data_IF_882179949417
#
_entry.id   IF_882179949417
#
_cell.length_a   1.000
_cell.length_b   1.000
_cell.length_c   1.000
_cell.angle_alpha   90.00
_cell.angle_beta   90.00
_cell.angle_gamma   90.00
#
_symmetry.space_group_name_H-M   'P 1'
#
loop_
_entity.id
_entity.type
_entity.pdbx_description
1 polymer ?
#
# COMPACT_ATOMS: atom_id res chain seq x y z
N UNK A 1 32.49 -68.51 46.77
CA UNK A 1 31.10 -67.66 47.04
C UNK A 1 31.18 -66.21 46.62
N UNK A 2 31.09 -66.00 45.06
CA UNK A 2 30.85 -64.80 44.02
C UNK A 2 29.85 -64.32 44.73
N UNK A 3 29.73 -63.02 44.99
CA UNK A 3 28.38 -62.18 44.80
C UNK A 3 28.72 -61.17 43.76
N UNK A 4 27.45 -61.43 42.65
CA UNK A 4 27.78 -60.57 41.63
C UNK A 4 26.28 -58.96 42.35
N UNK A 5 27.43 -57.91 42.22
CA UNK A 5 26.33 -56.89 42.46
C UNK A 5 25.74 -56.78 40.98
N UNK A 6 24.41 -56.17 41.24
CA UNK A 6 24.27 -55.40 39.82
C UNK A 6 23.15 -54.01 40.29
N UNK A 7 24.22 -53.72 38.93
CA UNK A 7 23.75 -52.05 39.73
C UNK A 7 22.89 -51.60 38.28
N UNK A 8 21.59 -51.15 38.82
CA UNK A 8 20.53 -50.50 37.68
C UNK A 8 20.79 -49.50 37.98
N UNK A 9 20.67 -48.77 36.41
CA UNK A 9 21.02 -47.54 36.30
C UNK A 9 19.65 -47.17 35.81
N UNK A 10 19.21 -46.18 36.46
CA UNK A 10 17.75 -45.32 36.20
C UNK A 10 18.15 -44.13 35.05
N UNK A 11 18.08 -44.49 34.61
CA UNK A 11 18.09 -43.18 33.07
C UNK A 11 16.82 -42.40 33.34
N UNK A 12 16.78 -41.28 33.52
CA UNK A 12 16.01 -40.11 33.76
C UNK A 12 15.83 -39.52 32.35
N UNK A 13 15.02 -40.04 31.33
CA UNK A 13 14.60 -38.96 30.29
C UNK A 13 13.92 -37.86 30.73
N UNK A 14 14.49 -36.99 30.87
CA UNK A 14 14.41 -35.53 31.03
C UNK A 14 14.32 -35.04 29.76
N UNK A 15 12.68 -35.18 29.32
CA UNK A 15 11.95 -34.58 28.81
C UNK A 15 11.93 -33.01 28.17
N UNK A 16 12.54 -32.03 27.99
CA UNK A 16 13.17 -30.98 28.02
C UNK A 16 11.55 -30.25 27.10
N UNK A 17 10.70 -29.54 27.84
CA UNK A 17 9.24 -29.42 27.33
C UNK A 17 10.07 -28.05 26.90
N UNK A 18 10.74 -27.72 25.89
CA UNK A 18 10.84 -26.53 25.07
C UNK A 18 9.63 -26.08 25.08
N UNK A 19 9.29 -24.87 26.19
CA UNK A 19 8.18 -24.00 26.13
C UNK A 19 8.23 -22.94 24.65
N UNK A 20 7.58 -23.27 24.22
CA UNK A 20 7.55 -22.21 22.72
C UNK A 20 7.30 -21.07 22.67
N UNK A 21 7.89 -20.31 23.41
CA UNK A 21 7.59 -19.20 23.44
C UNK A 21 7.06 -18.50 22.18
N UNK A 22 5.48 -17.99 22.73
CA UNK A 22 4.78 -17.52 21.84
C UNK A 22 5.22 -16.28 20.98
N UNK A 23 5.35 -16.45 19.80
CA UNK A 23 5.96 -15.22 18.98
C UNK A 23 4.67 -14.17 19.48
N UNK A 24 4.96 -13.20 19.59
CA UNK A 24 4.22 -11.92 19.88
C UNK A 24 4.72 -10.62 18.57
N UNK A 25 3.89 -10.80 17.75
CA UNK A 25 4.29 -9.37 16.46
C UNK A 25 4.90 -8.16 17.47
N UNK A 26 5.89 -7.77 17.08
CA UNK A 26 6.37 -6.36 17.42
C UNK A 26 6.20 -5.65 15.84
N UNK A 27 4.76 -5.18 16.53
CA UNK A 27 4.42 -3.97 15.27
C UNK A 27 5.21 -2.95 14.86
N UNK A 28 5.72 -2.47 15.95
CA UNK A 28 6.68 -1.31 15.77
C UNK A 28 7.77 -1.59 14.54
N UNK A 29 8.14 -2.48 13.90
CA UNK A 29 8.95 -3.16 13.39
C UNK A 29 8.56 -3.59 11.69
N UNK A 30 7.05 -3.22 11.66
CA UNK A 30 5.99 -3.35 10.17
C UNK A 30 6.06 -2.14 9.69
N UNK A 31 6.06 -2.09 8.34
CA UNK A 31 5.89 -1.13 7.58
C UNK A 31 6.71 -0.10 7.92
N UNK A 32 8.30 -0.03 8.22
CA UNK A 32 9.10 0.88 8.09
C UNK A 32 9.15 1.88 7.10
N UNK A 33 8.76 1.45 5.79
CA UNK A 33 8.44 2.63 4.97
C UNK A 33 7.52 2.07 4.57
N UNK A 34 6.72 2.98 3.20
CA UNK A 34 5.40 2.86 2.71
C UNK A 34 5.31 1.38 1.93
N UNK A 35 4.77 0.63 2.47
CA UNK A 35 4.50 -1.33 1.55
C UNK A 35 4.08 -0.27 0.32
N UNK A 36 4.92 -1.17 -0.72
CA UNK A 36 5.05 -1.07 -2.21
C UNK A 36 4.72 -2.79 -2.83
N UNK A 37 3.99 -2.62 -3.57
CA UNK A 37 3.49 -4.40 -4.47
C UNK A 37 1.92 -3.93 -5.13
N UNK A 38 1.34 -5.17 -6.11
CA UNK A 38 0.62 -5.40 -7.12
C UNK A 38 -0.89 -5.72 -6.33
N UNK A 39 -2.00 -5.20 -6.49
CA UNK A 39 -3.21 -5.19 -5.71
C UNK A 39 -4.26 -5.53 -7.26
N UNK A 40 -5.09 -6.59 -7.05
CA UNK A 40 -5.80 -7.24 -8.27
C UNK A 40 -6.81 -6.78 -8.75
N UNK A 41 -7.80 -5.51 -7.75
CA UNK A 41 -9.00 -4.85 -7.60
C UNK A 41 -9.61 -4.33 -9.19
N UNK A 42 -8.80 -3.41 -9.46
CA UNK A 42 -8.81 -2.42 -10.05
C UNK A 42 -9.00 -2.88 -11.66
N UNK A 43 -7.83 -3.59 -12.37
CA UNK A 43 -7.75 -4.02 -13.60
C UNK A 43 -8.58 -5.57 -13.60
N UNK A 44 -8.86 -6.19 -12.66
CA UNK A 44 -9.37 -7.61 -12.74
C UNK A 44 -10.63 -7.83 -11.49
N UNK A 45 -11.07 -7.17 -11.02
CA UNK A 45 -12.35 -7.19 -9.92
C UNK A 45 -12.37 -8.68 -9.54
N UNK A 46 -13.77 -9.25 -9.69
CA UNK A 46 -13.62 -10.76 -9.12
C UNK A 46 -13.10 -11.59 -10.10
N UNK A 47 -12.49 -11.45 -11.48
CA UNK A 47 -11.80 -12.09 -12.44
C UNK A 47 -10.68 -12.56 -12.30
N UNK A 48 -10.50 -13.41 -10.79
CA UNK A 48 -9.09 -13.45 -10.21
C UNK A 48 -9.07 -14.70 -9.98
N UNK A 49 -7.90 -15.31 -9.98
CA UNK A 49 -7.74 -17.42 -9.96
C UNK A 49 -5.87 -17.27 -9.33
N UNK A 50 -5.50 -18.43 -9.13
CA UNK A 50 -4.58 -18.87 -8.37
C UNK A 50 -3.67 -18.84 -9.82
N UNK A 51 -3.61 -19.32 -11.04
CA UNK A 51 -3.23 -18.83 -12.32
C UNK A 51 -3.01 -17.75 -12.33
N UNK A 52 -3.88 -16.72 -12.67
CA UNK A 52 -3.65 -14.83 -12.91
C UNK A 52 -2.38 -14.47 -11.54
N UNK A 53 -2.79 -14.76 -10.45
CA UNK A 53 -1.57 -14.54 -9.23
C UNK A 53 -0.30 -14.91 -9.32
N UNK A 54 -0.46 -16.57 -10.00
CA UNK A 54 1.20 -16.60 -10.00
C UNK A 54 1.64 -15.73 -11.34
N UNK A 55 0.55 -15.52 -12.32
CA UNK A 55 1.24 -14.92 -13.69
C UNK A 55 1.74 -13.36 -13.39
N UNK A 56 1.00 -12.77 -12.28
CA UNK A 56 1.36 -11.35 -11.88
C UNK A 56 3.01 -11.13 -10.84
N UNK A 57 2.83 -12.61 -9.94
CA UNK A 57 3.90 -12.63 -9.63
C UNK A 57 5.35 -13.00 -10.06
N UNK A 58 5.49 -13.45 -11.61
CA UNK A 58 6.10 -14.03 -12.63
C UNK A 58 6.39 -12.51 -13.13
N UNK A 59 5.16 -11.58 -13.86
CA UNK A 59 5.70 -10.49 -14.08
C UNK A 59 6.36 -9.43 -13.41
N UNK A 60 5.81 -9.47 -11.74
CA UNK A 60 6.73 -8.45 -10.89
C UNK A 60 8.07 -8.87 -11.34
N UNK A 61 8.71 -10.30 -11.04
CA UNK A 61 10.27 -10.45 -11.17
C UNK A 61 10.57 -10.12 -12.48
N UNK A 62 10.09 -10.58 -13.69
CA UNK A 62 10.72 -10.31 -14.88
C UNK A 62 10.13 -9.22 -15.68
N UNK A 63 9.58 -8.76 -15.09
CA UNK A 63 9.17 -7.03 -15.27
C UNK A 63 10.34 -6.30 -14.57
N UNK A 64 11.08 -6.97 -13.41
CA UNK A 64 12.08 -5.82 -13.01
C UNK A 64 11.23 -5.03 -11.38
N UNK A 65 10.10 -5.25 -11.45
CA UNK A 65 9.42 -4.40 -10.26
C UNK A 65 9.64 -4.76 -9.05
N UNK A 66 10.08 -6.19 -8.60
CA UNK A 66 10.39 -6.41 -7.74
C UNK A 66 12.17 -5.95 -7.08
N UNK A 67 12.76 -5.53 -7.90
CA UNK A 67 14.29 -5.21 -8.38
C UNK A 67 13.85 -3.67 -7.71
N UNK A 68 12.95 -3.06 -7.99
CA UNK A 68 12.66 -1.84 -8.10
C UNK A 68 12.18 -1.70 -6.69
N UNK A 69 11.85 -2.94 -5.78
CA UNK A 69 11.17 -2.20 -4.58
C UNK A 69 9.79 -2.80 -4.21
N UNK A 70 9.18 -3.05 -5.44
CA UNK A 70 8.13 -3.94 -5.12
C UNK A 70 7.92 -5.38 -4.78
N UNK A 71 7.91 -5.36 -3.46
CA UNK A 71 7.92 -6.62 -2.50
C UNK A 71 6.10 -7.46 -2.63
N UNK A 72 5.02 -6.73 -2.45
CA UNK A 72 3.86 -7.77 -2.18
C UNK A 72 2.85 -8.01 -3.64
N UNK A 73 2.53 -9.25 -3.45
CA UNK A 73 1.12 -9.66 -4.83
C UNK A 73 0.26 -9.28 -3.64
N UNK A 74 -1.16 -8.54 -3.69
CA UNK A 74 -2.53 -8.47 -2.81
C UNK A 74 -3.31 -9.01 -3.86
N UNK A 75 -3.78 -10.50 -2.90
CA UNK A 75 -5.54 -10.61 -3.39
C UNK A 75 -6.22 -9.72 -2.39
N UNK A 76 -7.13 -9.15 -3.83
CA UNK A 76 -7.95 -8.55 -3.18
C UNK A 76 -9.64 -9.30 -2.58
N UNK A 77 -10.36 -8.95 -3.01
CA UNK A 77 -11.78 -9.35 -2.57
C UNK A 77 -12.31 -10.51 -3.50
N UNK A 78 -13.28 -11.49 -3.43
CA UNK A 78 -13.92 -12.38 -4.15
C UNK A 78 -13.00 -14.04 -4.24
N UNK A 79 -11.92 -13.94 -3.56
CA UNK A 79 -11.20 -14.94 -3.80
C UNK A 79 -11.63 -16.28 -2.28
N UNK A 80 -12.95 -15.86 -1.63
CA UNK A 80 -13.54 -16.81 -0.10
C UNK A 80 -14.30 -17.37 -1.20
N UNK A 81 -14.26 -18.64 -0.59
CA UNK A 81 -15.57 -20.04 -0.76
C UNK A 81 -16.21 -20.40 0.24
N UNK A 82 -16.18 -19.89 1.33
CA UNK A 82 -17.36 -19.79 2.25
C UNK A 82 -16.10 -20.17 4.03
N UNK A 83 -16.98 -21.11 4.59
CA UNK A 83 -16.57 -21.73 6.29
C UNK A 83 -16.62 -23.22 5.60
N UNK A 84 -15.38 -23.86 6.03
CA UNK A 84 -15.52 -25.58 6.44
C UNK A 84 -16.47 -25.77 7.93
N UNK A 85 -16.54 -27.36 8.10
CA UNK A 85 -17.48 -27.65 8.64
C UNK A 85 -17.46 -27.50 10.48
N UNK A 86 -15.75 -26.79 10.24
CA UNK A 86 -14.85 -26.04 11.68
C UNK A 86 -14.84 -24.71 11.84
N UNK A 87 -15.64 -23.86 10.63
CA UNK A 87 -15.81 -22.70 10.76
C UNK A 87 -14.20 -22.11 10.02
N UNK A 88 -13.69 -22.80 10.06
CA UNK A 88 -12.43 -22.19 9.23
C UNK A 88 -12.33 -21.63 7.38
N UNK A 89 -12.10 -20.31 7.85
CA UNK A 89 -12.47 -19.85 6.16
C UNK A 89 -11.47 -20.37 5.17
N UNK A 90 -12.22 -20.57 4.43
CA UNK A 90 -11.74 -21.76 3.18
C UNK A 90 -11.90 -20.57 1.77
N UNK A 91 -10.45 -20.77 0.83
CA UNK A 91 -10.53 -20.33 -0.20
C UNK A 91 -11.67 -20.74 -1.57
N UNK A 92 -11.98 -20.16 -2.78
CA UNK A 92 -13.26 -21.14 -4.01
C UNK A 92 -12.06 -21.99 -4.11
N UNK A 93 -12.72 -23.14 -4.59
CA UNK A 93 -11.54 -24.48 -4.72
C UNK A 93 -11.81 -24.25 -6.52
N UNK A 94 -12.77 -23.32 -7.22
CA UNK A 94 -12.37 -23.22 -8.62
C UNK A 94 -11.53 -22.33 -8.74
N UNK A 95 -11.61 -21.24 -8.10
CA UNK A 95 -10.33 -20.01 -8.32
C UNK A 95 -9.30 -20.27 -7.63
N UNK A 96 -9.13 -21.17 -6.58
CA UNK A 96 -7.79 -21.47 -6.12
C UNK A 96 -7.37 -23.08 -5.63
N UNK A 97 -7.90 -23.85 -6.67
CA UNK A 97 -7.54 -25.35 -6.27
C UNK A 97 -6.91 -25.86 -5.40
N UNK A 98 -5.57 -25.06 -5.29
CA UNK A 98 -4.68 -25.64 -4.36
C UNK A 98 -4.51 -24.93 -3.43
N UNK A 99 -5.49 -24.03 -2.93
CA UNK A 99 -5.21 -23.08 -1.69
C UNK A 99 -4.49 -22.35 -1.72
N UNK A 100 -5.15 -21.39 -0.92
CA UNK A 100 -4.04 -20.44 -0.07
C UNK A 100 -2.45 -20.29 0.14
N UNK A 101 -2.45 -21.48 0.91
CA UNK A 101 -1.16 -21.72 1.02
C UNK A 101 -0.37 -21.86 -0.03
N UNK A 102 -0.74 -22.68 -1.01
CA UNK A 102 0.33 -22.82 -2.33
C UNK A 102 0.54 -22.17 -3.15
N UNK A 103 -0.38 -21.29 -3.29
CA UNK A 103 0.20 -20.08 -3.53
C UNK A 103 0.66 -18.89 -2.48
N UNK A 104 0.73 -18.72 -1.74
CA UNK A 104 1.73 -18.00 -1.05
C UNK A 104 3.27 -18.89 -0.92
N UNK A 105 3.52 -20.40 -0.65
CA UNK A 105 4.80 -20.79 -0.82
C UNK A 105 5.16 -20.82 -2.36
N UNK A 106 4.06 -20.36 -3.46
CA UNK A 106 4.65 -19.61 -4.83
C UNK A 106 5.51 -18.43 -4.89
N UNK A 107 4.35 -17.39 -4.35
CA UNK A 107 4.77 -16.41 -4.51
C UNK A 107 6.05 -15.79 -3.31
N UNK A 108 5.93 -16.34 -2.31
CA UNK A 108 7.37 -16.60 -1.22
C UNK A 108 8.70 -17.25 -2.36
N UNK A 109 8.46 -18.11 -2.88
CA UNK A 109 9.25 -18.75 -3.85
C UNK A 109 10.34 -17.95 -5.08
N UNK A 110 9.59 -16.83 -5.38
CA UNK A 110 9.67 -15.98 -6.35
C UNK A 110 10.51 -14.74 -5.35
N UNK A 111 10.93 -14.21 -4.35
CA UNK A 111 11.20 -13.73 -3.21
C UNK A 111 10.25 -12.51 -3.07
N UNK A 112 9.21 -12.71 -3.22
CA UNK A 112 7.77 -12.25 -2.71
C UNK A 112 6.82 -12.22 -1.81
N UNK A 113 6.03 -11.42 -1.18
CA UNK A 113 5.21 -11.50 0.06
C UNK A 113 3.63 -12.00 -0.50
N UNK A 114 2.89 -12.60 -0.29
CA UNK A 114 1.57 -12.24 -0.04
C UNK A 114 0.39 -11.25 1.21
N UNK A 115 -0.40 -10.49 0.37
CA UNK A 115 -1.21 -10.11 0.70
C UNK A 115 -2.54 -10.81 0.55
N UNK A 116 -3.49 -10.64 1.13
CA UNK A 116 -4.53 -11.31 1.35
C UNK A 116 -6.01 -9.74 1.72
N UNK A 117 -7.27 -9.96 1.37
CA UNK A 117 -8.42 -9.28 1.86
C UNK A 117 -8.95 -9.48 2.38
N UNK A 118 -9.94 -9.45 4.01
CA UNK A 118 -10.82 -9.86 4.67
C UNK A 118 -11.68 -8.63 4.65
N UNK A 119 -12.52 -8.52 6.15
CA UNK A 119 -13.64 -7.53 5.93
C UNK A 119 -14.15 -7.52 7.69
N UNK A 120 -14.09 -6.64 8.25
CA UNK A 120 -14.53 -6.34 9.50
C UNK A 120 -16.41 -6.78 9.32
N UNK A 121 -16.96 -7.22 8.79
CA UNK A 121 -18.24 -7.70 9.00
C UNK A 121 -18.45 -9.19 8.56
N UNK A 122 -19.91 -9.69 8.42
CA UNK A 122 -20.10 -11.22 8.07
C UNK A 122 -19.87 -11.25 6.87
N UNK A 123 -19.83 -10.52 5.94
CA UNK A 123 -19.96 -10.45 4.42
C UNK A 123 -18.82 -9.03 3.68
N UNK A 124 -18.08 -9.59 3.13
CA UNK A 124 -17.02 -8.42 2.12
C UNK A 124 -18.20 -7.23 0.91
N UNK A 125 -17.41 -6.77 0.78
CA UNK A 125 -18.14 -5.75 -0.31
C UNK A 125 -18.98 -6.41 -1.67
N UNK A 126 -18.28 -7.18 -2.02
CA UNK A 126 -18.82 -8.59 -2.91
C UNK A 126 -19.37 -9.31 -2.88
N UNK A 127 -20.10 -9.36 -1.29
CA UNK A 127 -20.98 -10.37 -0.67
C UNK A 127 -20.39 -11.61 -0.23
N UNK A 128 -19.04 -11.86 0.06
CA UNK A 128 -17.90 -12.82 -0.21
C UNK A 128 -18.04 -13.64 1.44
N UNK A 129 -17.91 -14.43 2.20
CA UNK A 129 -17.58 -15.02 3.40
C UNK A 129 -16.36 -14.10 4.01
N UNK A 130 -16.72 -13.09 5.52
CA UNK A 130 -15.74 -11.86 5.74
C UNK A 130 -15.46 -12.85 7.45
N UNK A 131 -14.97 -11.99 8.04
CA UNK A 131 -13.75 -12.56 9.26
C UNK A 131 -14.39 -12.31 10.58
N UNK A 132 -15.70 -11.24 10.28
CA UNK A 132 -16.47 -10.27 11.91
C UNK A 132 -16.82 -11.57 12.53
N UNK A 133 -16.52 -12.16 14.00
CA UNK A 133 -16.96 -13.06 15.21
C UNK A 133 -16.00 -13.99 14.89
N UNK A 134 -15.00 -14.14 13.86
CA UNK A 134 -13.63 -15.26 13.60
C UNK A 134 -12.25 -14.80 13.50
N UNK A 135 -11.98 -13.55 14.25
CA UNK A 135 -10.83 -13.05 13.90
C UNK A 135 -9.44 -13.50 14.26
N UNK A 136 -10.18 -14.32 16.06
CA UNK A 136 -8.90 -14.98 16.32
C UNK A 136 -8.51 -15.99 15.14
N UNK A 137 -9.61 -16.64 14.85
CA UNK A 137 -9.36 -17.81 14.03
C UNK A 137 -8.81 -18.15 12.80
N UNK A 138 -9.53 -16.87 11.69
CA UNK A 138 -8.73 -16.22 10.53
C UNK A 138 -7.96 -16.00 11.06
N UNK A 139 -6.91 -15.25 11.59
CA UNK A 139 -5.47 -14.32 12.33
C UNK A 139 -4.68 -15.74 11.76
N UNK A 140 -4.97 -16.89 12.54
CA UNK A 140 -4.00 -17.78 12.48
C UNK A 140 -4.07 -18.80 11.53
N UNK A 141 -5.49 -18.86 11.00
CA UNK A 141 -5.50 -19.57 9.21
C UNK A 141 -4.83 -18.87 8.09
N UNK A 142 -4.80 -17.84 8.00
CA UNK A 142 -3.95 -16.94 7.29
C UNK A 142 -2.44 -16.83 7.62
N UNK A 143 -2.23 -17.12 9.12
CA UNK A 143 -0.13 -16.89 9.67
C UNK A 143 0.09 -18.77 9.22
N UNK A 144 -0.73 -19.65 9.37
CA UNK A 144 -0.86 -21.01 8.76
C UNK A 144 -0.57 -20.52 7.31
N UNK A 145 -0.95 -20.30 6.51
CA UNK A 145 -1.57 -20.00 4.74
C UNK A 145 0.33 -19.27 4.37
N UNK A 146 0.62 -18.18 5.76
CA UNK A 146 1.87 -17.22 5.39
C UNK A 146 1.31 -16.16 4.51
N UNK A 147 0.41 -15.89 5.11
CA UNK A 147 0.40 -14.30 4.18
C UNK A 147 1.23 -13.28 5.38
N UNK A 148 1.48 -12.28 4.86
CA UNK A 148 1.95 -11.12 4.94
C UNK A 148 1.74 -9.69 5.18
N UNK A 149 0.38 -9.57 4.86
CA UNK A 149 -0.60 -8.28 5.06
C UNK A 149 -1.80 -8.43 4.96
N UNK A 150 -2.51 -8.39 5.99
CA UNK A 150 -3.88 -8.01 5.83
C UNK A 150 -4.97 -7.05 5.22
N UNK A 151 -5.35 -6.38 4.06
CA UNK A 151 -6.29 -5.40 3.50
C UNK A 151 -7.51 -5.91 4.24
N UNK A 152 -7.58 -4.80 5.23
CA UNK A 152 -9.42 -5.34 5.90
C UNK A 152 -10.31 -4.37 5.87
N UNK A 153 -11.59 -4.55 5.59
CA UNK A 153 -12.22 -3.64 4.76
C UNK A 153 -13.29 -3.57 6.02
N UNK A 154 -14.45 -2.71 5.09
CA UNK A 154 -15.88 -2.26 6.55
C UNK A 154 -17.34 -2.23 5.45
N UNK A 155 -17.28 -2.74 4.86
CA UNK A 155 -18.54 -2.90 4.08
C UNK A 155 -19.54 -3.19 4.90
N UNK A 156 -20.61 -3.03 4.54
CA UNK A 156 -22.34 -3.81 5.53
C UNK A 156 -21.92 -4.05 6.83
N UNK A 157 -21.07 -2.60 7.78
CA UNK A 157 -20.83 -2.57 8.54
C UNK A 157 -21.40 -1.47 9.82
N UNK A 158 -21.31 -1.08 11.00
CA UNK A 158 -22.17 -0.11 11.31
C UNK A 158 -21.31 0.95 11.46
N UNK A 159 -21.65 2.25 11.01
CA UNK A 159 -21.33 3.41 10.66
C UNK A 159 -20.36 4.39 11.93
N UNK A 160 -20.53 3.50 13.10
CA UNK A 160 -20.40 4.58 13.81
C UNK A 160 -18.90 4.41 14.18
N UNK A 161 -18.05 5.21 14.82
CA UNK A 161 -16.56 4.79 14.85
C UNK A 161 -16.12 4.49 16.25
N UNK A 162 -16.85 4.37 16.94
CA UNK A 162 -16.50 3.20 18.17
C UNK A 162 -16.88 1.97 17.70
N UNK A 163 -17.53 1.38 17.34
CA UNK A 163 -17.99 0.17 16.56
C UNK A 163 -16.44 -0.04 15.73
N UNK A 164 -16.18 0.79 14.58
CA UNK A 164 -15.27 0.57 13.81
C UNK A 164 -13.67 0.75 14.55
N UNK A 165 -13.57 0.95 15.40
CA UNK A 165 -12.43 0.81 16.20
C UNK A 165 -12.13 -0.63 16.90
N UNK A 166 -13.28 -0.77 17.31
CA UNK A 166 -13.65 -2.02 18.27
C UNK A 166 -12.91 -3.20 17.26
N UNK A 167 -13.65 -3.13 16.26
CA UNK A 167 -13.95 -4.53 15.46
C UNK A 167 -11.72 -4.78 14.82
N UNK A 168 -11.42 -3.37 14.57
CA UNK A 168 -10.49 -3.48 13.49
C UNK A 168 -9.16 -3.62 14.85
N UNK A 169 -9.74 -3.40 16.08
CA UNK A 169 -9.10 -3.82 17.18
C UNK A 169 -8.62 -5.42 17.43
N UNK A 170 -10.19 -5.94 17.09
CA UNK A 170 -10.49 -7.01 17.83
C UNK A 170 -9.30 -8.08 16.44
N UNK A 171 -9.50 -7.65 15.16
CA UNK A 171 -8.78 -8.38 14.25
C UNK A 171 -7.11 -8.05 14.67
N UNK A 172 -6.42 -7.09 15.15
CA UNK A 172 -5.32 -6.52 15.18
C UNK A 172 -4.61 -7.71 16.69
N UNK A 173 -5.50 -7.30 17.33
CA UNK A 173 -5.00 -8.24 18.27
C UNK A 173 -5.24 -9.64 18.52
N UNK A 174 -5.67 -10.08 17.13
CA UNK A 174 -5.73 -11.54 16.73
C UNK A 174 -4.26 -11.64 15.80
N UNK A 175 -4.40 -11.38 15.11
CA UNK A 175 -3.00 -11.06 14.08
C UNK A 175 -2.13 -11.22 15.03
N UNK A 176 -1.76 -10.09 15.88
CA UNK A 176 -0.30 -9.76 16.96
C UNK A 176 -0.30 -11.65 17.64
N UNK A 177 -1.30 -12.09 17.98
CA UNK A 177 -0.86 -13.79 18.45
C UNK A 177 -1.08 -14.49 17.85
N UNK A 178 -1.25 -14.31 16.27
CA UNK A 178 -1.39 -15.44 15.14
C UNK A 178 0.00 -16.01 14.97
N UNK A 179 1.38 -15.57 15.37
CA UNK A 179 2.83 -16.68 15.35
C UNK A 179 3.19 -16.30 14.21
N UNK A 180 2.76 -15.43 13.38
CA UNK A 180 2.93 -14.71 12.21
C UNK A 180 2.95 -12.66 12.32
N UNK A 181 4.31 -12.25 11.81
CA UNK A 181 4.60 -11.26 11.44
C UNK A 181 3.61 -10.48 10.11
N UNK A 182 2.28 -9.97 10.55
CA UNK A 182 1.09 -9.53 9.30
C UNK A 182 1.34 -8.21 9.34
N UNK A 183 1.08 -7.62 8.53
CA UNK A 183 1.24 -5.90 8.03
C UNK A 183 -0.09 -5.52 8.27
N UNK A 184 -1.09 -5.15 9.02
CA UNK A 184 -2.59 -4.38 8.86
C UNK A 184 -2.59 -2.89 8.06
N UNK A 185 -3.55 -3.20 7.31
CA UNK A 185 -4.13 -2.33 6.37
C UNK A 185 -6.08 -2.31 6.89
N UNK A 186 -6.08 -0.79 7.40
CA UNK A 186 -7.06 -0.93 7.13
C UNK A 186 -7.58 0.08 6.49
N UNK A 187 -9.07 -0.06 5.78
CA UNK A 187 -9.91 -0.19 4.88
C UNK A 187 -11.69 0.14 5.59
N UNK A 188 -11.33 1.91 5.49
CA UNK A 188 -12.80 2.93 5.96
C UNK A 188 -12.85 3.42 5.54
N UNK A 189 -12.29 3.58 3.84
CA UNK A 189 -12.59 5.24 2.83
C UNK A 189 -12.39 6.66 3.95
N UNK A 190 -11.41 6.55 5.14
CA UNK A 190 -11.56 8.13 5.40
C UNK A 190 -12.79 8.44 5.94
N UNK A 191 -14.07 7.72 5.90
CA UNK A 191 -15.21 8.22 6.63
C UNK A 191 -15.46 8.50 8.15
N UNK A 192 -14.89 7.87 8.88
CA UNK A 192 -13.97 7.78 10.42
C UNK A 192 -13.13 8.33 10.77
N UNK A 193 -12.13 8.80 9.60
CA UNK A 193 -10.98 9.68 10.21
C UNK A 193 -9.92 8.74 10.82
N UNK A 194 -9.54 7.51 9.94
CA UNK A 194 -9.05 6.51 10.50
C UNK A 194 -7.48 7.43 10.70
N UNK A 195 -6.44 8.11 10.47
CA UNK A 195 -5.58 8.53 11.00
C UNK A 195 -5.16 9.21 12.54
N UNK A 196 -6.95 9.37 13.06
CA UNK A 196 -6.48 9.85 14.21
C UNK A 196 -7.09 8.56 15.40
N UNK A 197 -7.02 7.21 14.80
CA UNK A 197 -7.17 6.28 15.51
C UNK A 197 -6.59 4.82 15.28
N UNK A 198 -6.54 4.76 14.09
CA UNK A 198 -6.00 3.87 13.27
C UNK A 198 -4.76 3.11 13.86
N UNK A 199 -3.75 3.55 14.17
CA UNK A 199 -2.40 3.40 15.10
C UNK A 199 -2.37 2.56 16.11
N UNK A 200 -3.44 3.43 16.70
CA UNK A 200 -4.20 2.76 18.12
C UNK A 200 -4.48 1.40 18.32
N UNK A 201 -5.51 1.69 17.53
CA UNK A 201 -6.20 0.32 16.85
C UNK A 201 -5.42 -0.96 16.50
N UNK A 202 -4.21 -0.65 15.73
CA UNK A 202 -2.91 -1.58 15.96
C UNK A 202 -3.15 -1.71 14.33
N UNK A 203 -3.60 -0.86 13.31
CA UNK A 203 -3.27 -0.41 11.76
C UNK A 203 -1.42 0.11 11.75
N UNK A 204 -1.15 -0.37 10.02
CA UNK A 204 0.16 0.33 10.30
C UNK A 204 0.08 0.94 8.67
N UNK A 205 -0.97 0.46 8.24
CA UNK A 205 -1.45 1.50 6.88
C UNK A 205 -3.40 1.59 6.80
N UNK A 206 -3.30 3.02 6.42
CA UNK A 206 -4.90 3.02 6.59
C UNK A 206 -5.21 3.96 5.62
N UNK A 207 -6.50 3.57 4.47
CA UNK A 207 -7.46 4.32 3.59
C UNK A 207 -7.61 5.33 3.98
N UNK A 208 -7.23 6.58 4.03
CA UNK A 208 -7.83 8.14 4.19
C UNK A 208 -8.70 8.65 3.12
N UNK A 209 -8.91 7.97 1.91
CA UNK A 209 -10.22 8.45 0.89
C UNK A 209 -10.96 7.38 0.10
N UNK A 210 -12.28 7.50 0.26
CA UNK A 210 -12.65 6.74 -1.11
C UNK A 210 -12.23 5.78 -2.03
N UNK A 211 -12.43 5.07 -2.81
CA UNK A 211 -12.09 3.90 -3.85
C UNK A 211 -11.50 5.08 -5.46
N UNK A 212 -9.95 4.69 -5.47
CA UNK A 212 -9.19 5.97 -6.52
C UNK A 212 -10.00 5.15 -7.93
N UNK A 213 -10.31 5.88 -8.66
CA UNK A 213 -10.94 5.66 -10.49
C UNK A 213 -9.61 6.47 -10.94
N UNK A 214 -9.73 5.19 -12.29
CA UNK A 214 -8.76 6.07 -13.67
C UNK A 214 -9.45 7.25 -13.49
N UNK A 215 -9.12 8.54 -13.29
CA UNK A 215 -9.64 9.63 -13.49
C UNK A 215 -8.91 10.89 -12.88
N UNK A 216 -8.69 11.98 -13.87
CA UNK A 216 -8.01 13.14 -12.62
C UNK A 216 -8.53 13.63 -11.81
N UNK A 217 -10.16 14.00 -12.15
CA UNK A 217 -10.84 14.32 -10.73
C UNK A 217 -12.89 13.81 -10.90
N UNK A 218 -13.04 13.71 -9.90
CA UNK A 218 -14.41 12.95 -9.96
C UNK A 218 -15.27 14.11 -10.21
N UNK A 219 -16.08 14.11 -11.60
CA UNK A 219 -17.09 15.02 -12.51
C UNK A 219 -18.58 14.34 -12.16
N UNK A 220 -18.20 13.25 -12.21
CA UNK A 220 -19.43 11.99 -12.36
C UNK A 220 -20.33 11.79 -10.85
N UNK A 221 -19.92 12.18 -9.92
CA UNK A 221 -20.67 11.48 -8.42
C UNK A 221 -21.29 10.61 -8.44
N UNK A 222 -20.54 9.78 -9.40
CA UNK A 222 -20.92 8.13 -9.29
C UNK A 222 -20.54 6.95 -8.49
N UNK A 223 -19.59 7.41 -6.78
CA UNK A 223 -18.86 6.99 -6.18
C UNK A 223 -17.32 6.47 -7.04
N UNK A 224 -16.39 6.87 -5.46
CA UNK A 224 -15.18 7.10 -6.11
C UNK A 224 -14.52 8.51 -6.61
N UNK A 225 -13.34 8.57 -6.45
CA UNK A 225 -12.82 9.84 -6.86
C UNK A 225 -11.49 9.30 -7.36
N UNK A 226 -10.85 10.81 -7.95
CA UNK A 226 -9.40 11.15 -8.85
C UNK A 226 -8.72 11.10 -8.50
N UNK A 227 -7.55 11.33 -8.61
CA UNK A 227 -6.23 11.50 -8.63
C UNK A 227 -5.92 12.89 -7.61
N UNK A 228 -6.12 13.70 -8.23
CA UNK A 228 -6.61 15.07 -7.49
C UNK A 228 -7.31 15.27 -6.12
N UNK A 229 -8.52 14.73 -6.48
CA UNK A 229 -9.56 14.59 -4.97
C UNK A 229 -8.50 13.87 -3.66
N UNK A 230 -7.79 12.69 -4.20
CA UNK A 230 -7.08 12.15 -3.42
C UNK A 230 -6.07 12.83 -2.67
N UNK A 231 -5.18 13.76 -4.03
CA UNK A 231 -4.00 14.77 -3.37
C UNK A 231 -4.28 15.86 -2.34
N UNK A 232 -5.74 16.11 -2.53
CA UNK A 232 -6.16 17.13 -2.01
C UNK A 232 -6.81 16.73 -0.52
N UNK A 233 -7.29 15.58 -0.37
CA UNK A 233 -7.75 15.07 1.29
C UNK A 233 -6.84 14.94 1.92
N UNK A 234 -5.48 14.67 1.17
CA UNK A 234 -4.33 13.89 2.05
C UNK A 234 -3.29 15.25 1.88
N UNK A 235 -3.90 16.25 1.67
CA UNK A 235 -2.73 17.38 1.95
C UNK A 235 -2.14 17.63 3.17
N UNK A 236 -3.20 17.73 4.00
CA UNK A 236 -3.05 17.95 5.67
C UNK A 236 -2.80 17.19 6.05
N UNK A 237 -2.81 16.09 5.86
CA UNK A 237 -2.86 14.65 6.79
C UNK A 237 -1.05 13.82 7.11
N UNK A 238 -0.71 15.11 7.05
CA UNK A 238 1.56 14.86 6.90
C UNK A 238 2.01 14.37 8.38
N UNK A 239 1.05 14.77 9.41
CA UNK A 239 1.24 14.59 11.05
C UNK A 239 1.09 13.59 10.79
N UNK A 240 0.22 12.53 10.30
CA UNK A 240 -0.39 11.62 10.59
C UNK A 240 0.23 10.34 10.39
N UNK A 241 1.48 10.38 9.32
CA UNK A 241 2.20 9.73 8.52
C UNK A 241 3.76 9.50 8.69
N UNK A 242 4.33 8.24 8.53
CA UNK A 242 5.97 8.00 9.49
C UNK A 242 5.98 6.40 9.26
N UNK A 243 7.15 6.18 9.67
CA UNK A 243 7.67 4.93 10.10
C UNK A 243 6.77 3.68 11.26
N UNK A 244 5.92 3.06 10.34
CA UNK A 244 5.19 2.03 10.77
C UNK A 244 3.75 2.70 11.26
N UNK A 245 3.56 3.69 10.10
CA UNK A 245 2.08 4.25 10.31
C UNK A 245 1.97 5.19 8.48
N UNK A 246 1.22 4.79 7.71
CA UNK A 246 1.40 5.49 6.44
C UNK A 246 -0.36 5.75 6.29
N UNK A 247 -0.47 7.06 5.72
CA UNK A 247 -1.61 7.13 4.72
C UNK A 247 -1.79 6.64 3.93
N UNK A 248 -3.22 5.74 3.30
CA UNK A 248 -2.99 4.87 2.34
C UNK A 248 -4.03 5.87 1.06
N UNK A 249 -3.77 6.26 0.38
CA UNK A 249 -4.57 7.26 -1.22
C UNK A 249 -5.03 6.47 -2.14
N UNK A 250 -4.93 4.91 -1.77
CA UNK A 250 -5.25 3.61 -2.23
C UNK A 250 -4.56 3.45 -4.01
N UNK A 251 -4.75 2.55 -4.62
CA UNK A 251 -4.08 2.02 -5.39
C UNK A 251 -3.10 2.83 -6.78
N UNK A 252 -1.91 2.49 -7.22
CA UNK A 252 -2.06 2.94 -8.35
C UNK A 252 -2.83 2.92 -9.38
N UNK A 253 -3.38 3.69 -10.30
CA UNK A 253 -4.05 3.47 -11.31
C UNK A 253 -3.37 3.79 -12.59
N UNK A 254 -2.21 4.03 -12.55
CA UNK A 254 -1.06 3.86 -13.48
C UNK A 254 -1.04 2.85 -14.58
N UNK A 255 -1.02 2.68 -15.79
CA UNK A 255 -0.84 2.21 -16.66
C UNK A 255 -2.57 1.40 -17.01
N UNK A 256 -3.52 2.03 -16.11
CA UNK A 256 -4.86 1.35 -16.84
C UNK A 256 -5.67 1.55 -17.64
N UNK A 257 -5.34 3.37 -18.32
CA UNK A 257 -5.86 3.56 -19.38
C UNK A 257 -7.55 3.53 -19.85
N UNK A 258 -8.11 3.38 -18.86
CA UNK A 258 -9.86 3.85 -18.70
C UNK A 258 -10.31 1.73 -19.42
N UNK A 259 -9.09 0.90 -18.67
CA UNK A 259 -9.51 -0.47 -18.77
C UNK A 259 -9.76 -0.94 -17.65
N UNK A 260 -10.13 -2.31 -17.06
CA UNK A 260 -10.82 -2.43 -15.83
C UNK A 260 -11.82 -2.57 -14.70
N UNK A 261 -12.02 -3.46 -13.70
CA UNK A 261 -13.85 -2.86 -13.52
C UNK A 261 -14.04 -1.68 -12.97
N UNK A 262 -13.38 -1.42 -12.83
CA UNK A 262 -14.29 0.19 -12.02
C UNK A 262 -13.89 1.50 -12.82
N UNK A 263 -12.98 1.18 -13.69
CA UNK A 263 -12.79 2.61 -14.69
C UNK A 263 -13.70 1.96 -16.10
N UNK A 264 -14.13 0.48 -16.51
CA UNK A 264 -14.89 0.58 -17.75
C UNK A 264 -16.39 0.89 -17.27
N UNK A 265 -16.71 1.00 -16.16
CA UNK A 265 -18.29 1.33 -15.81
C UNK A 265 -18.14 3.13 -15.88
N UNK A 266 -17.12 3.74 -15.73
CA UNK A 266 -17.13 5.34 -16.19
C UNK A 266 -16.96 5.92 -17.59
N UNK A 267 -16.82 4.54 -18.55
CA UNK A 267 -16.90 5.07 -20.01
C UNK A 267 -15.86 4.65 -20.56
N UNK A 268 -14.98 4.14 -20.06
CA UNK A 268 -13.89 3.56 -20.34
C UNK A 268 -12.55 4.97 -21.07
N UNK A 269 -12.79 5.83 -20.21
CA UNK A 269 -11.39 7.30 -20.90
C UNK A 269 -10.68 7.38 -19.24
N UNK A 270 -9.50 6.38 -19.50
CA UNK A 270 -8.48 6.93 -17.99
C UNK A 270 -7.74 7.76 -18.30
N UNK A 271 -7.00 7.97 -17.08
CA UNK A 271 -5.80 9.06 -17.02
C UNK A 271 -4.74 9.08 -18.26
N UNK A 272 -4.51 9.96 -18.44
CA UNK A 272 -2.92 10.20 -19.71
C UNK A 272 -1.55 10.33 -19.16
N UNK A 273 -0.66 9.84 -19.74
CA UNK A 273 0.67 9.88 -18.95
C UNK A 273 1.46 10.83 -18.09
N UNK A 274 0.73 11.98 -18.56
CA UNK A 274 1.56 13.49 -17.47
C UNK A 274 0.65 12.83 -16.20
N UNK A 275 -0.60 12.71 -16.10
CA UNK A 275 -1.51 12.41 -14.96
C UNK A 275 -0.91 11.10 -14.41
N UNK A 276 -0.83 10.01 -14.78
CA UNK A 276 -0.31 8.91 -14.13
C UNK A 276 1.07 9.47 -13.91
N UNK A 277 2.38 10.07 -14.15
CA UNK A 277 3.70 10.44 -13.79
C UNK A 277 3.13 11.46 -12.84
N UNK A 278 2.09 12.18 -12.71
CA UNK A 278 1.71 13.18 -11.51
C UNK A 278 1.48 11.83 -10.06
N UNK A 279 0.34 11.17 -10.25
CA UNK A 279 0.08 9.95 -9.64
C UNK A 279 1.51 9.66 -8.74
N UNK A 280 2.27 8.81 -9.96
CA UNK A 280 3.44 8.19 -9.03
C UNK A 280 3.96 9.23 -8.23
N UNK A 281 4.46 11.02 -8.84
CA UNK A 281 5.26 11.55 -8.15
C UNK A 281 4.51 12.14 -6.89
N UNK A 282 2.97 12.33 -6.46
CA UNK A 282 2.69 12.87 -4.95
C UNK A 282 1.99 11.87 -4.60
N UNK A 283 2.18 10.48 -4.57
CA UNK A 283 1.85 9.56 -3.89
C UNK A 283 3.05 9.19 -3.02
N UNK A 284 4.54 9.47 -4.23
CA UNK A 284 5.57 9.11 -3.46
C UNK A 284 5.64 10.38 -2.34
N UNK A 285 5.47 11.42 -3.20
CA UNK A 285 5.92 12.91 -1.85
C UNK A 285 4.98 12.77 -0.55
N UNK A 286 3.86 12.01 -0.83
CA UNK A 286 3.14 12.22 0.62
C UNK A 286 3.07 10.59 1.45
N UNK A 287 3.64 9.96 0.47
CA UNK A 287 3.97 8.76 1.34
C UNK A 287 2.98 7.78 1.34
N UNK A 288 2.20 7.47 0.23
CA UNK A 288 1.41 6.34 0.59
C UNK A 288 1.84 5.02 0.16
N UNK A 289 1.63 4.33 0.13
CA UNK A 289 1.85 2.61 -0.53
C UNK A 289 1.79 3.34 -1.77
N UNK A 290 2.57 1.99 -2.52
CA UNK A 290 2.79 1.87 -3.42
C UNK A 290 2.22 1.07 -4.27
N UNK A 291 0.80 0.72 -4.14
CA UNK A 291 0.23 -0.50 -4.77
C UNK A 291 -0.71 -0.42 -6.63
N UNK A 292 1.00 -1.03 -7.45
CA UNK A 292 0.13 -0.99 -8.71
C UNK A 292 -1.38 -2.08 -8.81
N UNK A 293 -2.49 -1.53 -9.44
CA UNK A 293 -3.25 -1.99 -10.16
C UNK A 293 -3.58 -2.46 -11.53
N UNK A 294 -2.88 -2.31 -12.31
CA UNK A 294 -2.51 -2.55 -13.81
C UNK A 294 -2.34 -4.28 -14.33
N UNK A 295 -2.38 -4.65 -15.29
CA UNK A 295 -1.97 -6.10 -15.87
C UNK A 295 -0.19 -5.90 -16.23
N UNK A 296 0.21 -6.49 -15.45
CA UNK A 296 2.09 -6.13 -15.12
C UNK A 296 2.72 -7.58 -16.56
N UNK A 297 1.81 -8.20 -17.40
CA UNK A 297 2.15 -8.64 -18.16
C UNK A 297 1.91 -8.10 -19.41
N UNK A 298 1.35 -6.94 -19.36
CA UNK A 298 1.42 -6.30 -20.53
C UNK A 298 1.39 -4.27 -20.50
N UNK A 299 2.50 -4.50 -19.83
CA UNK A 299 2.95 -3.12 -19.53
C UNK A 299 3.79 -2.01 -20.96
N UNK A 300 3.16 -0.96 -20.97
CA UNK A 300 3.33 0.26 -22.19
C UNK A 300 5.68 0.32 -21.73
N UNK A 301 5.57 1.10 -22.84
CA UNK A 301 6.92 2.12 -22.07
C UNK A 301 6.75 3.14 -21.10
N UNK A 302 5.77 4.00 -21.49
CA UNK A 302 5.40 4.91 -20.58
C UNK A 302 5.25 4.69 -18.96
N UNK A 303 4.08 3.76 -18.80
CA UNK A 303 3.83 2.66 -17.57
C UNK A 303 5.37 2.57 -17.08
N UNK A 304 5.94 1.46 -17.84
CA UNK A 304 7.19 1.04 -17.34
C UNK A 304 7.96 2.27 -16.93
N UNK A 305 8.35 3.02 -17.73
CA UNK A 305 9.29 4.10 -16.89
C UNK A 305 8.68 5.40 -15.79
N UNK A 306 6.97 5.06 -16.16
CA UNK A 306 6.34 5.39 -14.36
C UNK A 306 6.63 5.01 -13.05
N UNK A 307 6.42 3.69 -13.26
CA UNK A 307 6.45 2.62 -12.38
C UNK A 307 7.92 2.54 -11.66
N UNK A 308 9.10 2.60 -12.50
CA UNK A 308 10.10 1.62 -12.38
C UNK A 308 10.84 2.95 -11.92
N UNK A 309 11.03 4.52 -11.83
CA UNK A 309 11.84 5.33 -11.48
C UNK A 309 12.15 5.01 -10.21
N UNK A 310 13.28 4.65 -9.85
CA UNK A 310 14.12 4.91 -9.25
C UNK A 310 14.23 5.86 -7.89
N UNK A 311 14.60 7.28 -8.70
CA UNK A 311 14.68 8.32 -8.20
C UNK A 311 13.34 8.83 -7.51
N UNK A 312 12.24 8.85 -7.86
CA UNK A 312 10.79 8.97 -7.44
C UNK A 312 10.32 7.59 -6.60
N UNK A 313 10.85 6.55 -6.72
CA UNK A 313 10.47 5.51 -5.71
C UNK A 313 11.53 5.59 -4.26
N UNK A 314 12.83 6.58 -4.63
CA UNK A 314 13.65 6.31 -3.40
C UNK A 314 12.75 7.92 -2.37
N UNK A 315 12.52 8.84 -3.29
CA UNK A 315 11.64 9.57 -2.32
C UNK A 315 10.49 9.03 -1.20
N UNK A 316 10.01 7.98 -1.97
CA UNK A 316 9.00 7.15 -1.17
C UNK A 316 9.14 7.02 -0.27
N UNK A 317 10.86 6.00 -0.35
CA UNK A 317 11.26 4.89 0.62
C UNK A 317 12.36 5.73 1.69
N UNK A 318 12.13 6.80 1.68
CA UNK A 318 13.68 7.30 2.26
C UNK A 318 13.80 7.20 3.32
N UNK A 319 14.33 7.25 4.07
CA UNK A 319 14.46 6.14 5.68
C UNK A 319 14.21 7.03 7.08
N UNK A 320 13.83 8.26 6.29
CA UNK A 320 13.81 9.72 7.46
C UNK A 320 12.24 9.21 7.69
N UNK A 321 11.64 8.96 6.96
CA UNK A 321 9.80 8.67 6.85
C UNK A 321 9.20 9.64 7.31
N UNK A 322 10.01 10.94 7.31
CA UNK A 322 8.75 12.21 6.41
C UNK A 322 7.92 12.42 5.54
N UNK A 323 6.65 13.10 5.27
CA UNK A 323 5.89 12.99 3.99
C UNK A 323 6.05 14.59 3.97
N UNK A 324 5.34 15.01 2.67
CA UNK A 324 5.61 16.26 2.25
C UNK A 324 4.56 17.14 3.11
N UNK A 325 5.22 18.11 2.95
CA UNK A 325 3.65 19.67 3.57
C UNK A 325 3.64 20.57 2.15
N UNK A 326 2.16 20.39 2.30
CA UNK A 326 1.69 21.47 1.45
C UNK A 326 2.78 22.93 2.14
N UNK A 327 3.34 23.60 0.91
CA UNK A 327 3.75 24.94 1.20
C UNK A 327 2.80 26.00 0.43
N UNK A 328 2.33 25.76 -0.52
CA UNK A 328 1.61 26.38 -1.47
C UNK A 328 0.54 25.82 -2.25
N UNK A 329 -0.68 26.43 -2.00
CA UNK A 329 -2.14 25.83 -2.82
C UNK A 329 -2.95 26.66 -3.00
N UNK A 330 -3.37 27.31 -4.25
CA UNK A 330 -4.00 28.24 -4.80
C UNK A 330 -5.15 27.43 -6.36
N UNK A 331 -5.67 28.27 -6.56
CA UNK A 331 -6.80 27.19 -7.84
C UNK A 331 -5.95 26.71 -9.04
N UNK A 332 -4.52 27.09 -9.05
CA UNK A 332 -4.00 27.31 -9.94
C UNK A 332 -3.24 25.87 -9.94
N UNK A 333 -2.21 25.64 -9.04
CA UNK A 333 -1.28 25.19 -8.31
C UNK A 333 -1.34 24.90 -6.94
N UNK A 334 -0.36 23.91 -6.95
CA UNK A 334 0.72 23.77 -5.18
C UNK A 334 1.76 23.57 -5.18
N UNK A 335 2.51 23.60 -4.29
CA UNK A 335 3.97 23.12 -4.12
C UNK A 335 3.60 22.72 -2.74
N UNK A 336 4.51 21.51 -2.95
CA UNK A 336 4.95 20.48 -1.64
C UNK A 336 6.79 20.52 -1.30
N UNK A 337 6.75 20.19 0.13
CA UNK A 337 8.23 20.17 0.56
C UNK A 337 8.40 19.48 1.20
N UNK A 338 9.31 17.85 0.93
CA UNK A 338 9.19 16.96 1.85
C UNK A 338 10.57 17.15 2.33
N UNK A 339 11.28 17.17 3.45
CA UNK A 339 12.32 16.58 3.77
C UNK A 339 12.47 15.16 3.54
N UNK A 340 14.15 15.01 3.70
CA UNK A 340 14.91 14.19 3.07
C UNK A 340 15.97 13.49 3.77
N UNK A 341 16.24 11.84 4.00
CA UNK A 341 17.92 12.08 4.83
C UNK A 341 18.81 12.21 4.17
N UNK A 342 20.08 13.28 4.90
CA UNK A 342 21.16 13.34 4.57
C UNK A 342 20.77 15.08 3.83
N UNK A 343 19.82 15.80 4.63
CA UNK A 343 20.28 16.81 4.59
C UNK A 343 19.71 17.45 2.82
N UNK A 344 18.87 16.47 2.44
CA UNK A 344 18.37 16.83 1.25
C UNK A 344 16.33 17.31 1.73
N UNK A 345 16.26 17.69 0.09
CA UNK A 345 14.94 17.90 0.16
C UNK A 345 14.07 17.11 -1.19
N UNK A 346 13.24 17.01 -1.40
CA UNK A 346 12.00 16.97 -2.47
C UNK A 346 10.94 18.18 -2.82
N UNK A 347 11.32 18.50 -3.49
CA UNK A 347 10.57 19.51 -4.21
C UNK A 347 9.45 19.21 -4.92
N UNK A 348 7.66 19.31 -4.99
CA UNK A 348 7.11 19.26 -5.94
C UNK A 348 6.09 20.32 -6.50
N UNK A 349 6.43 20.80 -7.64
CA UNK A 349 5.55 21.52 -8.08
C UNK A 349 4.26 21.07 -9.13
N UNK A 350 3.18 21.41 -8.74
CA UNK A 350 1.73 20.66 -9.06
C UNK A 350 1.28 21.47 -9.79
N UNK A 351 1.10 21.46 -11.01
CA UNK A 351 -0.39 22.54 -11.87
C UNK A 351 -1.52 21.26 -11.54
N UNK A 352 -2.24 21.75 -11.21
CA UNK A 352 -3.99 21.39 -10.93
C UNK A 352 -5.01 22.24 -11.91
N UNK A 353 -4.25 22.89 -12.84
CA UNK A 353 -5.14 23.71 -14.15
C UNK A 353 -5.27 23.08 -15.39
N UNK A 354 -6.08 23.20 -16.25
CA UNK A 354 -6.44 22.60 -17.27
C UNK A 354 -5.68 22.90 -18.32
N UNK A 355 -4.70 24.24 -18.10
CA UNK A 355 -4.13 24.93 -19.18
C UNK A 355 -2.46 25.14 -18.60
N UNK A 356 -1.46 24.84 -19.07
CA UNK A 356 -0.31 25.31 -18.50
C UNK A 356 -0.21 26.14 -18.33
N UNK A 357 0.92 26.37 -16.96
CA UNK A 357 0.97 27.59 -16.01
C UNK A 357 2.75 27.59 -16.31
N UNK A 358 2.98 29.26 -16.18
CA UNK A 358 4.35 29.65 -15.65
C UNK A 358 4.16 29.63 -14.16
N UNK A 359 5.35 28.70 -13.43
CA UNK A 359 4.86 28.90 -12.15
C UNK A 359 6.90 29.66 -11.98
N UNK A 360 6.83 30.34 -10.41
CA UNK A 360 7.90 30.47 -9.86
C UNK A 360 7.90 30.34 -8.33
N UNK A 361 8.92 29.55 -8.07
CA UNK A 361 8.94 29.48 -6.58
C UNK A 361 10.35 29.97 -6.25
N UNK A 362 10.22 30.72 -4.94
CA UNK A 362 11.26 31.31 -4.40
C UNK A 362 11.58 29.99 -2.99
N UNK A 363 12.67 29.88 -3.02
CA UNK A 363 12.90 28.70 -1.96
C UNK A 363 12.95 28.94 -0.31
N UNK A 364 13.09 30.56 -0.18
CA UNK A 364 12.85 31.16 1.19
C UNK A 364 11.59 31.22 1.19
N UNK A 365 10.63 30.90 0.52
CA UNK A 365 9.24 31.13 0.71
C UNK A 365 8.75 29.64 1.46
N UNK A 366 9.65 28.56 1.02
CA UNK A 366 9.56 27.68 1.58
C UNK A 366 10.22 27.28 2.82
N UNK A 367 10.62 28.21 3.21
CA UNK A 367 11.46 28.31 4.45
C UNK A 367 12.98 27.32 4.21
N UNK A 368 13.89 27.65 3.02
CA UNK A 368 14.51 26.83 2.60
C UNK A 368 15.60 28.32 2.93
N UNK A 369 16.75 28.36 3.51
CA UNK A 369 17.87 29.28 3.59
C UNK A 369 18.67 29.43 2.98
N UNK A 370 19.18 28.68 2.40
CA UNK A 370 20.83 28.46 2.06
C UNK A 370 20.70 29.33 0.75
N UNK A 371 21.61 30.00 0.20
CA UNK A 371 21.68 30.97 -0.63
C UNK A 371 21.91 30.64 -1.94
N UNK A 372 22.20 28.88 -1.97
CA UNK A 372 21.90 28.17 -3.37
C UNK A 372 21.57 26.85 -2.91
N UNK A 373 20.74 26.07 -3.88
CA UNK A 373 20.81 24.51 -4.11
C UNK A 373 20.78 24.00 -5.29
N UNK A 374 21.22 23.09 -5.10
CA UNK A 374 21.22 22.31 -6.80
C UNK A 374 20.07 21.20 -6.54
N UNK A 375 19.68 21.40 -8.52
CA UNK A 375 18.56 20.52 -8.31
C UNK A 375 18.50 19.89 -9.44
N UNK A 376 18.11 18.89 -8.71
CA UNK A 376 18.08 17.30 -9.55
C UNK A 376 17.00 16.78 -10.24
N UNK A 377 15.89 16.87 -11.38
CA UNK A 377 15.24 17.00 -11.84
C UNK A 377 14.91 15.11 -12.00
N UNK A 378 13.81 14.60 -11.13
CA UNK A 378 13.49 13.25 -10.87
C UNK A 378 13.33 12.39 -12.27
N UNK A 379 12.67 13.23 -13.38
CA UNK A 379 11.61 12.65 -14.21
C UNK A 379 12.42 12.49 -15.78
N UNK A 380 13.30 13.64 -15.49
CA UNK A 380 14.23 14.04 -16.88
C UNK A 380 15.66 13.41 -16.62
N UNK A 381 16.22 13.06 -15.28
CA UNK A 381 17.10 12.74 -14.46
C UNK A 381 18.58 13.94 -14.74
N UNK A 382 18.58 14.73 -14.74
CA UNK A 382 19.20 16.05 -14.79
C UNK A 382 19.57 17.04 -13.85
N UNK A 383 20.65 17.41 -13.92
CA UNK A 383 21.17 18.37 -12.94
C UNK A 383 20.73 19.51 -13.93
N UNK A 384 19.90 19.99 -12.80
CA UNK A 384 19.91 21.80 -13.61
C UNK A 384 20.62 22.79 -12.36
N UNK A 385 20.25 24.19 -13.28
CA UNK A 385 21.49 25.06 -12.55
C UNK A 385 21.00 25.38 -10.89
N UNK A 386 22.29 25.40 -10.19
CA UNK A 386 21.88 25.96 -8.97
C UNK A 386 21.48 27.07 -8.39
N UNK A 387 20.49 27.12 -7.60
CA UNK A 387 19.80 28.73 -7.53
C UNK A 387 19.25 28.18 -6.25
N UNK A 388 18.27 29.52 -5.91
CA UNK A 388 17.62 30.07 -4.27
C UNK A 388 16.14 29.83 -5.52
N UNK A 389 15.88 29.40 -6.15
CA UNK A 389 14.57 29.70 -7.10
C UNK A 389 14.22 29.12 -8.39
N UNK A 390 13.07 28.67 -8.66
CA UNK A 390 12.89 27.80 -9.59
C UNK A 390 12.17 28.61 -10.56
N UNK A 391 11.81 28.94 -12.03
CA UNK A 391 10.94 29.16 -12.93
C UNK A 391 10.91 28.19 -14.10
N UNK A 392 9.38 28.31 -14.27
CA UNK A 392 9.40 27.25 -15.33
C UNK A 392 7.91 26.98 -15.80
N UNK A 393 7.91 26.32 -17.19
CA UNK A 393 6.41 25.91 -17.93
C UNK A 393 5.88 24.83 -17.47
N UNK A 394 4.85 24.28 -16.29
CA UNK A 394 4.28 23.32 -15.93
C UNK A 394 3.03 22.99 -16.74
N UNK A 395 2.62 22.07 -17.66
CA UNK A 395 2.16 21.61 -18.21
C UNK A 395 0.49 21.14 -17.58
N UNK A 396 -0.76 21.52 -18.27
CA UNK A 396 -1.74 20.73 -17.36
C UNK A 396 -1.19 19.65 -16.68
N UNK A 397 -2.07 18.96 -15.56
CA UNK A 397 -2.11 18.21 -14.53
C UNK A 397 -0.77 17.28 -14.58
N UNK A 398 0.23 18.30 -14.35
CA UNK A 398 1.79 17.86 -14.55
C UNK A 398 2.67 18.59 -13.05
N UNK A 399 3.14 17.60 -12.69
CA UNK A 399 4.22 17.78 -11.20
C UNK A 399 5.41 17.76 -12.01
N UNK A 400 6.41 18.40 -11.46
CA UNK A 400 8.07 18.45 -11.64
C UNK A 400 8.28 18.74 -10.41
N UNK A 401 9.29 17.74 -10.10
CA UNK A 401 10.05 16.68 -9.19
C UNK A 401 11.40 16.95 -8.86
N UNK A 402 11.54 17.71 -8.12
CA UNK A 402 13.08 18.56 -7.90
C UNK A 402 13.84 17.51 -6.64
N UNK A 403 15.19 17.30 -6.80
CA UNK A 403 15.88 16.89 -5.42
C UNK A 403 16.69 18.06 -4.87
N UNK A 404 16.56 18.85 -4.26
CA UNK A 404 17.50 19.69 -3.46
C UNK A 404 18.29 19.11 -2.38
N UNK A 405 19.82 19.77 -2.70
CA UNK A 405 21.08 19.36 -2.09
C UNK A 405 21.64 20.67 -1.73
#
# INVERSE_FOLDING_TARGET
MKRKLVILILACLVMGMQAQTKHVTDRTKLAQTPPMGWMSWNQFSSKINEDLIKEMADAMVSGGFRDAGYQYIFIDDCWQGGRDNRNNIIPDPQKFPHGIKALADYVHSKGLKLGIYSDAAPLTCAGYTASYGFEEQDAKTFAHWGIDYLKYDYCNAPSDRATAEKRYKAMADALSKSGRDITFGICEWGGRQPYLWAYQAGGQVWRTTYDIRDMWKDTLHQGGIGILDDINQNADLHAYAGPGHWNDMDMLVVGLYGKGGPSSDLGGVGCNDIEYETQMSMWCMLGSPLAMSNDLRNVNAATRRILLNKDVIAINQDPLGKVAVPKVRNDNYQVYLRPLSGDRYALAILNISDHPQHIKVALSDLGLDKKRYSFYDVWSHQQMKSGNKWGGKVLSHQTKVFILK
#
